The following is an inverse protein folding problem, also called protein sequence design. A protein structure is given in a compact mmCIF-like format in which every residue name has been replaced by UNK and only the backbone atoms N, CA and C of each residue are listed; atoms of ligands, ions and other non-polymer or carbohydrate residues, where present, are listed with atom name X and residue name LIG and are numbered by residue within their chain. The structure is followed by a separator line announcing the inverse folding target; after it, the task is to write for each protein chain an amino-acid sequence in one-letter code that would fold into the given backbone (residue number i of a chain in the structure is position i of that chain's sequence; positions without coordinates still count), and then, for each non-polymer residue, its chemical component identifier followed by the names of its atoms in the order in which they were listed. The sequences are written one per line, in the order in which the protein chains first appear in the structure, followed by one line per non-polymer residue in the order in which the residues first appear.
data_IF_175106818369
#
_entry.id   IF_175106818369
#
_cell.length_a   1.000
_cell.length_b   1.000
_cell.length_c   1.000
_cell.angle_alpha   90.00
_cell.angle_beta   90.00
_cell.angle_gamma   90.00
#
_symmetry.space_group_name_H-M   'P 1'
#
loop_
_entity.id
_entity.type
_entity.pdbx_description
1 polymer ?
#
# COMPACT_ATOMS: atom_id res chain seq x y z
N UNK A 1 -10.06 -2.64 1.40
CA UNK A 1 -9.93 -2.86 0.37
C UNK A 1 -10.17 -1.64 -0.30
N UNK A 2 -10.47 -0.20 0.71
CA UNK A 2 -10.08 1.16 0.24
C UNK A 2 -8.67 2.03 0.41
N UNK A 3 -8.42 1.97 1.46
CA UNK A 3 -7.08 2.45 2.09
C UNK A 3 -5.53 2.44 1.20
N UNK A 4 -5.90 0.85 0.27
CA UNK A 4 -4.65 1.41 -0.95
C UNK A 4 -4.99 2.01 -1.90
N UNK A 5 -5.91 2.10 -2.85
CA UNK A 5 -6.49 2.98 -3.63
C UNK A 5 -6.45 4.23 -3.18
N UNK A 6 -6.57 4.67 -2.13
CA UNK A 6 -6.75 6.37 -1.16
C UNK A 6 -4.71 6.36 -0.97
N UNK A 7 -4.05 5.42 -1.11
CA UNK A 7 -2.71 6.07 -0.91
C UNK A 7 -2.39 6.09 -2.64
N UNK A 8 -2.52 5.37 -3.10
CA UNK A 8 -1.83 5.26 -4.64
C UNK A 8 -2.77 6.65 -5.09
N UNK A 9 -4.15 7.34 -4.85
CA UNK A 9 -4.16 7.92 -5.48
C UNK A 9 -3.75 9.54 -4.83
N UNK A 10 -3.02 9.52 -3.17
CA UNK A 10 -2.48 10.81 -2.42
C UNK A 10 -1.30 10.35 -2.55
N UNK A 11 -0.47 9.22 -2.90
CA UNK A 11 0.85 9.19 -3.44
C UNK A 11 1.24 8.48 -4.88
N UNK A 12 1.37 9.13 -5.94
CA UNK A 12 1.40 8.57 -7.40
C UNK A 12 3.06 8.16 -7.50
N UNK A 13 3.55 8.35 -6.43
CA UNK A 13 4.99 7.81 -6.43
C UNK A 13 5.30 6.24 -5.87
N UNK A 14 4.43 5.66 -5.17
CA UNK A 14 4.62 5.10 -4.04
C UNK A 14 4.80 3.80 -4.77
N UNK A 15 5.67 3.27 -5.04
CA UNK A 15 5.74 1.82 -5.52
C UNK A 15 6.10 0.75 -4.31
N UNK A 16 5.31 -0.38 -4.96
CA UNK A 16 4.49 -1.74 -4.06
C UNK A 16 5.60 -1.72 -2.55
N UNK A 17 6.91 -1.22 -2.49
CA UNK A 17 7.49 -1.61 -1.54
C UNK A 17 7.42 -0.69 -0.48
N UNK A 18 7.62 0.57 -0.84
CA UNK A 18 7.18 2.04 0.11
C UNK A 18 5.77 1.46 0.46
N UNK A 19 4.44 1.30 -0.40
CA UNK A 19 3.31 0.80 -0.01
C UNK A 19 2.71 0.22 0.64
N UNK A 20 3.86 -1.33 0.73
CA UNK A 20 3.87 -2.20 1.83
C UNK A 20 4.51 -2.21 3.19
N UNK A 21 5.51 -1.32 3.00
CA UNK A 21 6.36 -0.74 4.48
C UNK A 21 4.60 0.08 4.78
N UNK A 22 4.29 1.01 4.41
CA UNK A 22 3.30 2.41 4.86
C UNK A 22 2.35 1.69 5.72
N UNK A 23 1.89 0.75 4.57
CA UNK A 23 0.44 0.02 5.52
C UNK A 23 1.07 -1.09 6.47
N UNK A 24 2.09 -2.01 6.61
CA UNK A 24 2.52 -2.22 7.51
C UNK A 24 3.36 -1.68 8.87
N UNK A 25 3.20 -0.59 8.48
CA UNK A 25 3.32 0.63 10.13
C UNK A 25 2.15 0.86 10.39
N UNK A 26 0.74 1.15 9.30
CA UNK A 26 -0.44 1.44 9.90
C UNK A 26 -1.02 0.06 10.87
N UNK A 27 -0.48 -1.45 10.80
CA UNK A 27 -1.05 -2.49 11.52
C UNK A 27 -1.58 -3.42 10.16
N UNK A 28 -1.63 -3.03 9.16
CA UNK A 28 -1.79 -3.82 8.54
C UNK A 28 -0.86 -4.30 7.65
N UNK A 29 -0.72 -6.20 7.69
CA UNK A 29 -0.24 -7.06 7.48
C UNK A 29 -0.69 -7.45 6.03
N UNK A 30 -0.36 -6.46 5.10
CA UNK A 30 -0.67 -6.57 3.36
C UNK A 30 0.68 -7.10 2.46
N UNK A 31 0.37 -8.10 2.44
CA UNK A 31 1.75 -9.15 1.67
C UNK A 31 1.84 -8.16 0.08
N UNK A 32 2.89 -8.24 0.03
CA UNK A 32 3.17 -7.53 -1.60
C UNK A 32 2.67 -7.86 -3.11
N UNK A 33 1.65 -9.52 -2.79
CA UNK A 33 1.06 -10.08 -3.74
C UNK A 33 -0.54 -9.58 -3.83
N UNK A 34 -0.83 -8.70 -2.82
CA UNK A 34 -2.22 -8.12 -2.55
C UNK A 34 -2.27 -6.82 -3.02
N UNK A 35 -0.72 -5.73 -2.89
CA UNK A 35 -0.78 -4.87 -2.90
C UNK A 35 -0.79 -4.65 -4.78
N UNK A 36 -0.24 -5.81 -5.26
CA UNK A 36 0.58 -6.23 -6.85
C UNK A 36 -0.99 -6.68 -7.60
N UNK A 37 -1.93 -5.94 -7.29
CA UNK A 37 -2.86 -6.94 -8.18
C UNK A 37 -3.15 -5.45 -9.74
#
# INVERSE_FOLDING_TARGET
MRWIDEQHTRTPFYGSRRMTAWLRRQGDEVNRKRVRR
#
